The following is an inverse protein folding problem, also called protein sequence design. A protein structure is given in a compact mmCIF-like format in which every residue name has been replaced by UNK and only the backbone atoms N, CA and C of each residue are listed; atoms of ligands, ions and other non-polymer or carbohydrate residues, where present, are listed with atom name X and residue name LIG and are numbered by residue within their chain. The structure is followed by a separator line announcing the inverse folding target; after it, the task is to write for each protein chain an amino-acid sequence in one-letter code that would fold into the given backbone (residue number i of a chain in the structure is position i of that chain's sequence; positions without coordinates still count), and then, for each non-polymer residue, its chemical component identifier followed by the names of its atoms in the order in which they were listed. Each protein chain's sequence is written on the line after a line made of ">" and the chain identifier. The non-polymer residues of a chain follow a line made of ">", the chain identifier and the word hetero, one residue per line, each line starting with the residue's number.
data_IF_612636584492
#
_entry.id   IF_612636584492
#
_cell.length_a   1.000
_cell.length_b   1.000
_cell.length_c   1.000
_cell.angle_alpha   90.00
_cell.angle_beta   90.00
_cell.angle_gamma   90.00
#
_symmetry.space_group_name_H-M   'P 1'
#
loop_
_entity.id
_entity.type
_entity.pdbx_description
1 polymer ?
#
# COMPACT_ATOMS: atom_id res chain seq x y z
N UNK A 1 -17.49 -13.44 -5.01
CA UNK A 1 -16.34 -14.08 -4.21
C UNK A 1 -16.87 -14.50 -3.49
N UNK A 2 -16.53 -16.13 -2.93
CA UNK A 2 -16.77 -16.44 -1.35
C UNK A 2 -16.40 -15.60 -0.31
N UNK A 3 -17.14 -15.20 0.67
CA UNK A 3 -16.11 -14.29 1.83
C UNK A 3 -15.37 -15.41 2.79
N UNK A 4 -15.44 -16.43 2.33
CA UNK A 4 -14.58 -17.54 2.83
C UNK A 4 -12.97 -17.48 2.06
N UNK A 5 -12.57 -16.70 1.01
CA UNK A 5 -11.38 -16.57 0.38
C UNK A 5 -10.62 -15.11 0.81
N UNK A 6 -11.32 -14.13 1.87
CA UNK A 6 -10.70 -13.01 2.16
C UNK A 6 -9.68 -13.27 3.13
N UNK A 7 -9.79 -13.64 4.19
CA UNK A 7 -8.39 -14.67 5.24
C UNK A 7 -8.11 -15.37 4.49
N UNK A 8 -7.71 -16.18 4.05
CA UNK A 8 -6.71 -16.86 2.67
C UNK A 8 -5.87 -16.01 1.80
N UNK A 9 -6.44 -14.83 1.52
CA UNK A 9 -6.05 -13.93 0.55
C UNK A 9 -5.16 -13.07 0.92
N UNK A 10 -5.42 -12.91 2.46
CA UNK A 10 -5.02 -11.61 3.53
C UNK A 10 -3.23 -12.27 3.69
N UNK A 11 -3.85 -13.73 4.44
CA UNK A 11 -2.48 -14.34 4.55
C UNK A 11 -1.52 -14.40 3.50
N UNK A 12 -1.74 -15.29 2.50
CA UNK A 12 -1.03 -14.93 1.40
C UNK A 12 -0.10 -13.72 1.06
N UNK A 13 -0.98 -12.87 0.58
CA UNK A 13 -0.58 -11.08 0.77
C UNK A 13 0.83 -10.79 1.99
N UNK A 14 0.53 -11.20 2.88
CA UNK A 14 0.97 -10.96 4.43
C UNK A 14 2.45 -11.71 3.64
N UNK A 15 2.33 -12.84 3.72
CA UNK A 15 3.62 -13.92 3.55
C UNK A 15 4.12 -13.15 2.24
N UNK A 16 3.54 -13.13 1.21
CA UNK A 16 4.00 -12.38 0.47
C UNK A 16 5.03 -10.97 0.29
N UNK A 17 4.28 -10.63 0.89
CA UNK A 17 4.85 -8.92 1.23
C UNK A 17 6.46 -9.39 2.02
N UNK A 18 6.38 -10.32 2.91
CA UNK A 18 7.56 -10.55 3.82
C UNK A 18 8.65 -11.10 2.87
N UNK A 19 8.38 -12.03 1.84
CA UNK A 19 8.81 -12.63 0.73
C UNK A 19 10.07 -11.78 -0.07
N UNK A 20 8.98 -11.30 -0.61
CA UNK A 20 9.23 -9.96 -1.45
C UNK A 20 10.50 -9.16 -0.67
N UNK A 21 9.97 -8.62 0.15
CA UNK A 21 10.84 -7.75 1.09
C UNK A 21 12.27 -8.32 1.43
N UNK A 22 12.50 -9.79 1.79
CA UNK A 22 13.43 -10.39 1.91
C UNK A 22 14.17 -11.20 0.35
N UNK A 23 13.61 -11.20 -0.42
CA UNK A 23 14.35 -11.01 -2.16
C UNK A 23 14.89 -9.92 -1.79
N UNK A 24 14.34 -8.88 -1.77
CA UNK A 24 14.98 -7.46 -2.12
C UNK A 24 15.99 -7.29 -0.89
N UNK A 25 16.42 -7.73 -0.05
CA UNK A 25 17.56 -7.33 0.64
C UNK A 25 18.49 -8.45 -0.02
N UNK A 26 18.06 -9.56 -0.29
CA UNK A 26 19.32 -10.60 -0.36
C UNK A 26 19.29 -9.53 -2.11
N UNK A 27 19.03 -9.19 -2.78
CA UNK A 27 19.51 -8.52 -4.42
C UNK A 27 19.92 -7.36 -4.14
N UNK A 28 20.15 -7.06 -3.03
CA UNK A 28 20.87 -5.51 -2.82
C UNK A 28 21.49 -5.36 -2.15
N UNK A 29 23.15 -4.46 -2.33
CA UNK A 29 23.83 -4.54 -1.53
C UNK A 29 23.85 -4.05 -0.37
N UNK A 30 24.26 -4.33 0.93
CA UNK A 30 23.76 -3.78 2.57
C UNK A 30 24.04 -2.42 2.49
N UNK A 31 24.76 -1.61 1.78
CA UNK A 31 24.59 -0.63 1.88
C UNK A 31 23.89 0.75 1.81
N UNK A 32 23.01 -0.09 0.34
CA UNK A 32 21.86 0.69 -0.40
C UNK A 32 20.66 0.28 0.47
N UNK A 33 20.39 -1.00 0.60
CA UNK A 33 19.41 -1.48 2.04
C UNK A 33 19.09 -0.66 2.80
N UNK A 34 20.54 -0.19 3.19
CA UNK A 34 20.62 0.39 4.77
C UNK A 34 20.11 1.59 4.59
N UNK A 35 20.23 2.24 3.41
CA UNK A 35 20.26 3.57 3.78
C UNK A 35 19.03 4.03 2.78
N UNK A 36 18.14 2.47 2.73
CA UNK A 36 16.59 2.98 2.18
C UNK A 36 15.75 2.14 3.64
N UNK A 37 16.16 2.19 4.53
CA UNK A 37 15.80 1.94 5.56
C UNK A 37 15.02 0.07 5.23
N UNK A 38 15.70 -0.49 4.38
CA UNK A 38 15.43 -1.58 4.21
C UNK A 38 13.59 -1.66 3.60
N UNK A 39 13.49 -0.66 2.77
CA UNK A 39 12.44 -0.39 2.02
C UNK A 39 10.94 -0.54 3.04
N UNK A 40 11.14 -0.62 4.49
CA UNK A 40 10.44 0.25 5.34
C UNK A 40 9.97 1.40 5.11
N UNK A 41 8.67 2.15 5.62
CA UNK A 41 8.11 3.22 5.58
C UNK A 41 8.86 3.97 6.87
N UNK A 42 9.51 5.23 6.18
CA UNK A 42 10.71 6.34 7.62
C UNK A 42 9.93 7.63 7.38
N UNK A 43 8.50 7.62 6.53
CA UNK A 43 8.64 9.29 6.17
C UNK A 43 7.94 9.69 7.24
N UNK A 44 7.30 9.35 8.24
CA UNK A 44 6.50 9.63 9.61
C UNK A 44 7.48 9.94 10.33
N UNK A 45 8.03 11.23 10.74
CA UNK A 45 9.04 11.15 11.93
C UNK A 45 8.41 11.83 13.14
N UNK A 46 7.01 12.56 13.16
CA UNK A 46 6.47 13.14 14.13
C UNK A 46 5.07 13.02 14.16
N UNK A 47 4.45 13.35 15.13
CA UNK A 47 3.26 13.27 15.31
C UNK A 47 2.34 14.30 14.75
N UNK A 48 3.01 15.57 14.29
CA UNK A 48 2.01 16.74 13.32
C UNK A 48 2.16 16.49 12.45
N UNK A 49 3.04 14.93 11.55
CA UNK A 49 2.81 14.66 10.12
C UNK A 49 1.44 13.54 10.05
N UNK A 50 0.81 13.45 11.19
CA UNK A 50 -0.23 12.05 11.25
C UNK A 50 -1.43 12.30 10.57
N UNK A 51 -1.81 14.03 10.82
CA UNK A 51 -3.14 13.90 9.73
C UNK A 51 -3.13 13.85 8.33
N UNK A 52 -2.25 14.51 7.92
CA UNK A 52 -1.36 14.35 6.23
C UNK A 52 -1.18 13.01 5.91
N UNK A 53 -0.31 12.22 6.89
CA UNK A 53 -0.32 11.26 6.22
C UNK A 53 -1.68 10.00 5.77
N UNK A 54 -1.86 10.15 7.15
CA UNK A 54 -3.47 9.11 7.48
C UNK A 54 -4.94 10.08 6.08
N UNK A 55 -4.58 11.04 6.21
CA UNK A 55 -5.93 11.25 5.07
C UNK A 55 -4.60 11.33 3.41
N UNK A 56 -3.71 11.09 3.53
CA UNK A 56 -2.77 10.92 1.97
C UNK A 56 -3.77 9.06 1.44
N UNK A 57 -3.01 8.75 2.87
CA UNK A 57 -3.37 7.48 2.56
C UNK A 57 -4.55 6.96 2.51
N UNK A 58 -5.66 7.61 2.99
CA UNK A 58 -7.18 6.93 2.52
C UNK A 58 -7.25 7.62 1.52
N UNK A 59 -7.00 8.89 1.13
CA UNK A 59 -7.36 9.94 -0.42
C UNK A 59 -7.01 8.68 -1.65
N UNK A 60 -5.55 8.39 -1.70
CA UNK A 60 -5.04 7.75 -2.42
C UNK A 60 -5.48 6.42 -2.77
N UNK A 61 -6.00 5.69 -2.00
CA UNK A 61 -5.89 3.93 -0.92
C UNK A 61 -7.55 4.07 -2.39
N UNK A 62 -8.49 5.44 -1.97
CA UNK A 62 -9.31 5.13 -2.15
C UNK A 62 -9.25 5.50 -3.72
N UNK A 63 -8.88 6.47 -4.20
CA UNK A 63 -8.85 6.63 -5.80
C UNK A 63 -7.94 4.90 -6.27
N UNK A 64 -6.88 4.35 -6.00
CA UNK A 64 -6.82 2.96 -6.47
C UNK A 64 -7.87 1.96 -6.50
N UNK A 65 -8.70 2.21 -5.17
CA UNK A 65 -9.30 0.63 -5.12
C UNK A 65 -10.46 0.98 -5.94
N UNK A 66 -10.74 2.43 -6.42
CA UNK A 66 -12.35 3.17 -6.85
C UNK A 66 -12.02 2.75 -8.49
N UNK A 67 -10.62 3.03 -8.88
CA UNK A 67 -10.07 2.70 -10.22
C UNK A 67 -10.60 0.70 -10.71
N UNK A 68 -10.26 -0.04 -9.68
CA UNK A 68 -10.80 -1.21 -9.54
C UNK A 68 -11.97 -1.59 -9.12
N UNK A 69 -12.76 -1.31 -8.88
CA UNK A 69 -13.76 -1.17 -8.45
C UNK A 69 -14.55 -0.79 -9.86
N UNK A 70 -14.82 0.09 -10.55
CA UNK A 70 -15.29 0.69 -11.37
C UNK A 70 -14.77 0.30 -12.90
N UNK A 71 -13.39 -0.13 -13.09
CA UNK A 71 -12.81 -1.04 -14.22
C UNK A 71 -13.05 -2.03 -14.37
N UNK A 72 -12.80 -2.98 -13.40
CA UNK A 72 -13.01 -4.43 -12.97
C UNK A 72 -14.65 -4.61 -12.21
N UNK A 73 -15.08 -4.11 -11.69
CA UNK A 73 -16.36 -5.03 -11.17
C UNK A 73 -17.48 -4.38 -12.17
N UNK A 74 -17.82 -3.14 -12.14
CA UNK A 74 -19.03 -2.46 -12.73
C UNK A 74 -19.05 -2.67 -14.13
N UNK A 75 -20.51 -3.57 -13.94
CA UNK A 75 -20.83 -4.05 -15.58
C UNK A 75 -21.09 -3.15 -16.56
N UNK A 76 -20.79 -1.34 -16.37
CA UNK A 76 -21.20 -0.52 -17.12
C UNK A 76 -19.61 0.32 -17.88
N UNK A 77 -18.54 -0.17 -16.71
CA UNK A 77 -17.61 1.11 -16.88
C UNK A 77 -16.31 -0.27 -17.03
N UNK A 78 -16.24 -1.37 -17.32
CA UNK A 78 -15.75 -3.07 -17.17
C UNK A 78 -15.26 -2.47 -18.51
N UNK A 79 -13.43 -2.82 -18.18
CA UNK A 79 -12.83 -2.46 -19.57
C UNK A 79 -11.25 -3.39 -19.48
N UNK A 80 -10.69 -4.48 -20.27
CA UNK A 80 -9.18 -4.76 -20.33
C UNK A 80 -8.30 -3.62 -20.16
N UNK A 81 -8.33 -2.55 -19.84
CA UNK A 81 -7.25 -1.86 -19.39
C UNK A 81 -7.10 -1.78 -18.32
N UNK A 82 -8.15 -1.97 -17.10
CA UNK A 82 -7.91 -2.31 -15.65
C UNK A 82 -6.61 -2.29 -15.28
N UNK A 83 -5.54 -3.51 -15.95
CA UNK A 83 -4.17 -3.37 -14.96
C UNK A 83 -3.16 -2.25 -15.10
N UNK A 84 -3.57 -1.62 -16.85
CA UNK A 84 -2.58 -0.71 -17.03
C UNK A 84 -3.57 0.80 -15.93
N UNK A 85 -4.26 0.78 -15.90
CA UNK A 85 -5.25 2.28 -15.26
C UNK A 85 -4.64 1.96 -13.83
N UNK A 86 -4.90 0.75 -12.83
CA UNK A 86 -4.34 0.79 -11.66
C UNK A 86 -2.42 1.44 -11.61
N UNK A 87 -2.21 0.54 -12.48
CA UNK A 87 -0.78 0.91 -12.44
C UNK A 87 -0.44 2.45 -12.62
N UNK A 88 -0.78 2.83 -13.89
CA UNK A 88 -0.56 4.68 -14.02
C UNK A 88 -1.21 4.99 -12.64
N UNK A 89 -2.66 4.67 -11.95
CA UNK A 89 -3.22 5.52 -10.58
C UNK A 89 -1.53 5.01 -9.31
N UNK A 90 -1.48 3.95 -9.66
CA UNK A 90 -0.59 3.70 -8.35
C UNK A 90 0.88 4.66 -8.46
N UNK A 91 1.52 5.02 -9.75
CA UNK A 91 2.27 5.85 -10.41
C UNK A 91 1.97 7.38 -10.00
N UNK A 92 0.58 7.87 -10.58
CA UNK A 92 0.52 9.13 -9.85
C UNK A 92 0.44 9.68 -8.60
N UNK A 93 -0.03 8.33 -7.97
CA UNK A 93 -0.40 8.88 -6.20
C UNK A 93 1.08 8.48 -5.69
N UNK A 94 2.19 7.72 -6.18
CA UNK A 94 3.46 7.76 -5.58
C UNK A 94 4.00 9.10 -6.09
N UNK A 95 3.79 9.88 -7.09
CA UNK A 95 4.42 11.04 -7.25
C UNK A 95 3.61 12.24 -6.59
N UNK A 96 2.41 11.95 -6.30
CA UNK A 96 1.53 13.16 -5.47
C UNK A 96 1.96 13.12 -4.21
N UNK A 97 2.20 12.06 -3.41
CA UNK A 97 1.95 11.70 -2.33
C UNK A 97 3.16 10.82 -1.53
N UNK A 98 4.29 10.69 -2.36
CA UNK A 98 5.73 10.17 -1.53
C UNK A 98 5.89 10.54 -0.51
N UNK A 99 6.48 12.34 -0.82
CA UNK A 99 7.30 12.75 0.53
C UNK A 99 6.07 13.12 1.88
N UNK A 100 4.72 12.92 1.45
CA UNK A 100 4.30 12.52 2.66
C UNK A 100 4.33 11.63 4.03
N UNK A 101 3.91 10.13 3.27
CA UNK A 101 3.91 9.13 4.04
C UNK A 101 4.42 7.94 2.97
N UNK A 102 5.31 8.09 2.44
CA UNK A 102 5.48 7.34 1.31
C UNK A 102 5.14 6.40 0.32
N UNK A 103 3.46 7.12 0.25
CA UNK A 103 2.20 6.34 -0.30
C UNK A 103 2.10 4.77 -0.38
N UNK A 104 2.20 4.32 0.38
CA UNK A 104 1.53 2.79 0.83
C UNK A 104 0.70 1.96 0.03
N UNK A 105 -0.89 2.86 0.11
CA UNK A 105 -1.88 2.30 -0.31
C UNK A 105 -1.86 0.33 -0.17
N UNK A 106 -1.03 -0.31 0.50
CA UNK A 106 -1.49 -1.61 0.74
C UNK A 106 -0.96 -1.55 2.21
N UNK A 107 -1.15 -2.41 3.15
CA UNK A 107 -0.79 -3.02 4.03
C UNK A 107 0.34 -3.99 4.38
N UNK A 108 0.35 -5.13 3.15
CA UNK A 108 0.86 -6.23 3.17
C UNK A 108 2.21 -6.04 2.87
N UNK A 109 2.42 -4.70 1.70
CA UNK A 109 3.12 -3.74 1.27
C UNK A 109 3.94 -3.05 2.29
N UNK A 110 3.56 -2.78 3.27
CA UNK A 110 3.96 -1.93 4.69
C UNK A 110 4.64 -3.24 5.40
N UNK A 111 4.18 -4.27 5.42
CA UNK A 111 4.25 -4.97 6.70
C UNK A 111 5.47 -6.02 6.02
N UNK A 112 5.47 -6.41 4.92
CA UNK A 112 6.90 -7.47 4.62
C UNK A 112 8.26 -6.15 4.99
N UNK A 113 8.81 -5.13 4.52
CA UNK A 113 10.21 -4.69 4.53
C UNK A 113 9.70 -4.56 6.70
N UNK A 114 8.84 -3.42 7.36
CA UNK A 114 8.74 -3.72 8.16
C UNK A 114 9.59 -4.75 9.49
N UNK A 115 9.01 -6.14 9.22
CA UNK A 115 9.19 -7.14 9.74
C UNK A 115 10.77 -7.47 9.53
N UNK A 116 11.24 -7.27 8.33
CA UNK A 116 13.07 -7.54 8.02
C UNK A 116 13.87 -7.12 9.23
N UNK A 117 13.47 -5.63 8.79
CA UNK A 117 14.37 -4.68 9.85
C UNK A 117 14.09 -4.21 11.28
N UNK A 118 12.72 -4.63 11.31
CA UNK A 118 11.79 -4.63 12.92
C UNK A 118 11.62 -3.16 12.83
N UNK A 119 11.38 -2.30 12.14
CA UNK A 119 10.67 -1.01 12.15
C UNK A 119 9.37 -1.04 12.32
N UNK A 120 8.94 -0.66 13.15
CA UNK A 120 7.26 -0.60 13.45
C UNK A 120 7.32 1.18 14.01
N UNK A 121 7.86 2.24 13.70
CA UNK A 121 7.19 3.56 14.01
C UNK A 121 6.68 4.17 13.25
N UNK A 122 5.08 4.28 13.70
CA UNK A 122 3.79 4.71 13.03
C UNK A 122 3.11 3.88 12.25
N UNK A 123 3.81 2.33 12.53
CA UNK A 123 3.43 1.79 11.59
C UNK A 123 1.71 1.21 10.98
N UNK A 124 0.54 1.73 12.14
CA UNK A 124 -0.17 1.58 11.71
C UNK A 124 -0.98 2.45 11.06
N UNK A 125 -0.28 3.80 10.77
CA UNK A 125 -0.94 4.17 9.58
C UNK A 125 -0.73 3.92 8.33
N UNK A 126 -0.30 2.49 7.71
CA UNK A 126 -0.44 1.84 7.07
C UNK A 126 -1.44 1.21 7.08
N UNK A 127 -2.05 0.66 8.10
CA UNK A 127 -3.26 -0.33 8.08
C UNK A 127 -4.34 0.79 8.09
N UNK A 128 -4.39 1.69 9.31
CA UNK A 128 -5.82 2.50 8.98
C UNK A 128 -6.03 2.96 7.92
N UNK A 129 -4.91 4.13 7.37
CA UNK A 129 -5.41 4.52 5.27
C UNK A 129 -5.70 3.80 4.97
N UNK A 130 -4.98 2.76 4.36
CA UNK A 130 -5.49 1.98 3.34
C UNK A 130 -6.41 1.50 3.59
N UNK A 131 -6.83 0.59 4.82
CA UNK A 131 -8.43 0.22 4.79
C UNK A 131 -9.31 1.34 4.73
N UNK A 132 -8.97 2.34 5.64
CA UNK A 132 -10.20 3.30 5.19
C UNK A 132 -9.98 3.95 4.12
N UNK A 133 -9.40 4.15 3.13
CA UNK A 133 -9.61 4.49 1.82
C UNK A 133 -10.30 3.37 0.84
N UNK A 134 -10.08 2.35 1.24
CA UNK A 134 -11.06 1.06 0.68
C UNK A 134 -12.09 1.17 0.96
N UNK A 135 -12.52 1.26 2.32
CA UNK A 135 -13.85 1.31 2.38
C UNK A 135 -14.73 2.61 2.03
N UNK A 136 -14.34 3.61 2.27
CA UNK A 136 -14.76 4.79 1.60
C UNK A 136 -15.05 4.56 -0.24
N UNK A 137 -14.46 4.13 -0.68
CA UNK A 137 -14.13 3.93 -2.19
C UNK A 137 -15.38 2.65 -2.41
N UNK A 138 -15.56 1.68 -1.22
CA UNK A 138 -16.49 0.97 -1.38
C UNK A 138 -18.19 1.19 -1.62
N UNK A 139 -17.91 2.33 -0.32
CA UNK A 139 -19.36 2.89 -0.48
C UNK A 139 -19.86 4.00 -1.65
N UNK A 140 -18.77 4.28 -2.07
CA UNK A 140 -19.15 5.19 -2.96
C UNK A 140 -19.38 4.65 -4.50
#
# INVERSE_FOLDING_TARGET
>A
MELIMVGPYLVCQLIGGVLGAGMAKLMTPEQRYQNATGAAFDTIQSHSQLFEAIFGEVVMTCLVTMVVLLGAVNSKTKTPLVPFLVGATIVINILAGGDISGTCLNPARAFGPAVLVNHWTYHWVYWVGPIGGALVAAVL
#
